data_IF_698583490667
#
_entry.id   IF_698583490667
#
_cell.length_a   1.000
_cell.length_b   1.000
_cell.length_c   1.000
_cell.angle_alpha   90.00
_cell.angle_beta   90.00
_cell.angle_gamma   90.00
#
_symmetry.space_group_name_H-M   'P 1'
#
loop_
_entity.id
_entity.type
_entity.pdbx_description
1 polymer ?
#
# COMPACT_ATOMS: atom_id res chain seq x y z
N UNK A 1 7.72 -5.61 -27.16
CA UNK A 1 7.82 -5.38 -25.84
C UNK A 1 9.21 -6.36 -25.58
N UNK A 2 10.76 -6.06 -25.15
CA UNK A 2 11.42 -6.72 -24.82
C UNK A 2 10.70 -7.34 -23.45
N UNK A 3 11.96 -8.96 -23.68
CA UNK A 3 11.60 -9.21 -21.51
C UNK A 3 12.25 -8.84 -21.09
N UNK A 4 12.88 -7.94 -20.90
CA UNK A 4 13.96 -6.67 -20.20
C UNK A 4 12.87 -5.78 -19.77
N UNK A 5 11.94 -4.96 -20.85
CA UNK A 5 11.28 -4.16 -20.43
C UNK A 5 9.85 -4.67 -19.86
N UNK A 6 9.57 -6.34 -19.93
CA UNK A 6 8.53 -6.48 -18.64
C UNK A 6 9.15 -6.70 -17.37
N UNK A 7 9.91 -7.11 -17.23
CA UNK A 7 10.73 -7.12 -16.12
C UNK A 7 11.08 -5.73 -15.41
N UNK A 8 11.22 -4.76 -15.83
CA UNK A 8 11.33 -3.47 -15.93
C UNK A 8 9.97 -2.74 -14.87
N UNK A 9 9.43 -2.85 -16.05
CA UNK A 9 7.48 -2.90 -15.21
C UNK A 9 7.06 -3.46 -14.17
N UNK A 10 7.38 -4.68 -14.00
CA UNK A 10 6.92 -5.49 -13.04
C UNK A 10 8.11 -5.76 -11.75
N UNK A 11 8.96 -4.63 -12.03
CA UNK A 11 9.79 -4.09 -10.75
C UNK A 11 9.43 -2.94 -10.09
N UNK A 12 8.99 -2.14 -11.03
CA UNK A 12 7.64 -0.84 -10.65
C UNK A 12 6.67 -1.19 -9.95
N UNK A 13 6.14 -2.14 -10.41
CA UNK A 13 4.90 -2.55 -9.41
C UNK A 13 5.03 -3.15 -8.25
N UNK A 14 6.52 -4.05 -7.89
CA UNK A 14 6.60 -4.03 -7.23
C UNK A 14 7.06 -3.44 -5.68
N UNK A 15 7.82 -2.15 -6.21
CA UNK A 15 8.19 -1.09 -5.24
C UNK A 15 6.24 -0.47 -4.90
N UNK A 16 6.19 -0.29 -5.97
CA UNK A 16 4.37 0.54 -5.62
C UNK A 16 3.57 -0.92 -4.63
N UNK A 17 3.48 -1.56 -4.67
CA UNK A 17 2.92 -2.93 -3.74
C UNK A 17 3.27 -2.79 -2.69
N UNK A 18 4.79 -2.58 -2.50
CA UNK A 18 5.51 -2.54 -1.26
C UNK A 18 5.19 -1.43 -0.65
N UNK A 19 5.08 -0.41 -1.47
CA UNK A 19 4.75 1.11 -0.76
C UNK A 19 3.14 0.94 0.07
N UNK A 20 2.28 0.42 -0.97
CA UNK A 20 0.64 -0.04 -0.62
C UNK A 20 0.60 -1.46 0.89
N UNK A 21 1.27 -2.19 0.93
CA UNK A 21 1.53 -3.07 1.84
C UNK A 21 1.61 -2.41 3.38
N UNK A 22 3.30 -1.65 2.69
CA UNK A 22 3.51 -0.58 4.39
C UNK A 22 2.42 0.28 4.83
N UNK A 23 1.83 1.10 4.22
CA UNK A 23 0.72 1.84 4.34
C UNK A 23 -0.31 0.96 5.22
N UNK A 24 -1.02 0.02 4.63
CA UNK A 24 -1.82 -0.77 4.94
C UNK A 24 -1.64 -1.27 6.56
N UNK A 25 -0.26 -2.20 6.80
CA UNK A 25 -0.04 -2.30 7.67
C UNK A 25 0.29 -1.24 8.85
N UNK A 26 0.49 0.19 8.81
CA UNK A 26 0.62 1.25 9.10
C UNK A 26 -0.92 1.61 9.70
N UNK A 27 -1.69 1.82 8.92
CA UNK A 27 -3.32 1.80 8.95
C UNK A 27 -3.81 0.88 10.08
N UNK A 28 -3.60 -0.65 9.85
CA UNK A 28 -3.76 -1.75 10.68
C UNK A 28 -3.40 -1.90 12.03
N UNK A 29 -1.99 -1.03 12.31
CA UNK A 29 -1.17 -1.11 13.78
C UNK A 29 -1.91 0.24 14.54
N UNK A 30 -2.22 1.39 13.72
CA UNK A 30 -3.07 2.08 14.31
C UNK A 30 -4.40 2.47 14.20
N UNK A 31 -5.34 1.36 13.76
CA UNK A 31 -6.47 1.03 13.93
C UNK A 31 -6.97 1.38 15.61
N UNK A 32 -6.50 0.84 16.04
CA UNK A 32 -7.09 1.12 17.67
C UNK A 32 -6.72 1.86 18.61
N UNK A 33 -5.03 2.83 18.29
CA UNK A 33 -4.87 4.53 18.94
C UNK A 33 -6.00 4.78 19.26
N UNK A 34 -5.98 5.86 20.46
CA UNK A 34 -6.67 6.84 21.47
C UNK A 34 -5.85 7.92 21.54
N UNK A 35 -6.63 9.28 21.05
CA UNK A 35 -6.53 10.48 20.87
C UNK A 35 -7.34 11.00 22.25
N UNK A 36 -6.95 11.89 22.79
CA UNK A 36 -7.78 13.01 23.31
C UNK A 36 -8.79 14.05 22.49
N UNK A 37 -8.04 13.98 21.70
CA UNK A 37 -8.80 15.16 20.22
C UNK A 37 -9.20 14.71 19.20
N UNK A 38 -9.91 14.78 18.03
CA UNK A 38 -10.34 14.18 17.22
C UNK A 38 -9.01 14.48 15.98
N UNK A 39 -8.44 15.93 16.43
CA UNK A 39 -7.15 16.24 15.28
C UNK A 39 -5.70 15.83 15.31
N UNK A 40 -5.32 15.42 16.76
CA UNK A 40 -4.47 14.30 17.56
C UNK A 40 -4.75 13.45 16.81
N UNK A 41 -5.98 12.25 16.45
CA UNK A 41 -6.23 10.89 15.96
C UNK A 41 -5.57 10.71 14.49
N UNK A 42 -5.24 9.58 14.42
CA UNK A 42 -4.75 8.80 13.55
C UNK A 42 -5.50 8.86 12.31
N UNK A 43 -5.10 9.10 11.08
CA UNK A 43 -5.80 9.31 9.56
C UNK A 43 -4.98 8.37 8.87
N UNK A 44 -5.67 7.14 8.45
CA UNK A 44 -5.53 6.36 7.08
C UNK A 44 -5.28 6.97 6.30
N UNK A 45 -4.04 6.14 5.69
CA UNK A 45 -3.18 6.82 4.92
C UNK A 45 -3.37 5.61 3.40
N UNK A 46 -3.43 6.28 1.78
CA UNK A 46 -3.48 5.23 1.14
C UNK A 46 -2.05 5.90 0.13
N UNK A 47 -1.64 4.89 -1.18
CA UNK A 47 -0.89 5.12 -1.82
C UNK A 47 -2.00 5.72 -2.68
N UNK A 48 -1.58 7.09 -3.74
CA UNK A 48 -1.91 7.11 -5.03
C UNK A 48 -0.60 7.03 -6.37
N UNK A 49 -1.04 6.03 -7.19
CA UNK A 49 -0.26 5.52 -7.78
C UNK A 49 -0.53 6.25 -9.47
N UNK A 50 0.40 6.73 -9.96
CA UNK A 50 0.24 7.30 -11.74
C UNK A 50 1.40 6.51 -12.54
N UNK A 51 0.71 6.11 -13.38
CA UNK A 51 1.40 5.81 -14.44
C UNK A 51 2.50 7.06 -15.17
N UNK A 52 3.89 6.31 -15.83
CA UNK A 52 4.76 6.93 -16.01
C UNK A 52 5.16 5.99 -17.37
N UNK A 53 6.26 6.84 -18.24
CA UNK A 53 6.93 6.41 -19.56
C UNK A 53 8.35 6.06 -18.63
N UNK A 54 9.02 5.32 -18.47
CA UNK A 54 10.58 4.87 -17.95
C UNK A 54 11.54 4.77 -19.33
N UNK A 55 12.22 5.76 -19.54
CA UNK A 55 13.07 5.66 -20.48
C UNK A 55 12.66 6.02 -22.06
N UNK A 56 13.60 6.24 -23.12
CA UNK A 56 13.58 6.09 -24.52
C UNK A 56 12.18 5.20 -24.70
N UNK A 57 11.93 4.68 -24.35
CA UNK A 57 10.69 3.10 -24.69
C UNK A 57 9.25 3.99 -24.37
N UNK A 58 8.55 4.09 -24.74
CA UNK A 58 6.89 3.98 -24.66
C UNK A 58 6.70 3.25 -23.91
N UNK A 59 7.29 3.22 -22.70
CA UNK A 59 6.92 1.90 -21.68
C UNK A 59 6.21 2.12 -20.46
N UNK A 60 4.82 1.80 -20.09
CA UNK A 60 4.57 2.64 -18.69
C UNK A 60 4.49 1.69 -17.61
N UNK A 61 5.25 2.33 -16.65
CA UNK A 61 5.53 1.82 -15.36
C UNK A 61 4.62 2.11 -14.53
N UNK A 62 4.51 1.89 -13.18
CA UNK A 62 3.88 2.58 -12.23
C UNK A 62 4.79 2.99 -10.98
N UNK A 63 4.44 4.10 -10.66
CA UNK A 63 5.18 4.68 -9.70
C UNK A 63 3.99 5.10 -8.53
N UNK A 64 4.63 5.55 -6.94
CA UNK A 64 3.89 6.13 -6.27
C UNK A 64 3.80 7.88 -6.18
N UNK A 65 2.61 8.38 -6.73
CA UNK A 65 2.75 9.94 -6.86
C UNK A 65 3.06 10.86 -5.46
N UNK A 66 2.11 9.93 -4.31
CA UNK A 66 2.24 10.66 -3.14
C UNK A 66 1.23 9.77 -2.07
N UNK A 67 1.50 9.87 -0.89
CA UNK A 67 1.16 8.85 -0.01
C UNK A 67 0.11 10.15 0.63
N UNK A 68 -1.61 10.18 0.50
CA UNK A 68 -2.63 11.24 0.91
C UNK A 68 -3.13 10.54 2.39
N UNK A 69 -3.88 10.74 3.04
CA UNK A 69 -4.96 10.77 4.03
C UNK A 69 -6.20 10.68 3.61
N UNK A 70 -6.32 9.85 3.49
CA UNK A 70 -7.75 9.25 3.41
C UNK A 70 -8.99 9.04 4.10
N UNK A 71 -8.74 9.32 6.09
CA UNK A 71 -9.10 9.23 7.02
C UNK A 71 -10.59 10.12 7.08
N UNK A 72 -12.16 9.36 6.99
CA UNK A 72 -13.11 10.28 8.22
C UNK A 72 -12.58 10.57 9.39
N UNK A 73 -13.54 11.56 9.61
CA UNK A 73 -13.92 11.64 10.63
C UNK A 73 -13.78 11.18 11.98
N UNK A 74 -12.60 11.43 13.03
CA UNK A 74 -12.56 10.40 14.34
C UNK A 74 -13.73 9.93 14.73
N UNK A 75 -13.96 8.50 15.00
CA UNK A 75 -15.03 8.06 16.08
C UNK A 75 -14.95 8.35 17.41
N UNK A 76 -16.04 9.08 18.05
CA UNK A 76 -16.11 9.47 18.91
C UNK A 76 -16.85 8.31 20.23
N UNK A 77 -16.02 7.85 21.20
CA UNK A 77 -17.00 6.17 21.67
C UNK A 77 -16.66 7.31 23.29
N UNK A 78 -17.95 7.15 24.05
CA UNK A 78 -17.76 7.52 25.67
C UNK A 78 -17.19 6.23 26.28
N UNK A 79 -15.62 7.10 26.92
CA UNK A 79 -15.08 5.71 28.14
C UNK A 79 -14.67 7.21 29.04
N UNK A 80 -14.98 7.01 30.55
CA UNK A 80 -14.64 8.42 30.94
C UNK A 80 -14.23 7.63 32.43
N UNK A 81 -13.35 6.83 31.97
CA UNK A 81 -12.60 6.12 33.09
C UNK A 81 -11.20 6.06 32.33
N UNK A 82 -10.92 6.68 31.22
CA UNK A 82 -9.77 6.29 30.18
C UNK A 82 -9.06 7.19 30.40
N UNK A 83 -7.72 7.29 30.22
CA UNK A 83 -6.47 8.52 30.76
C UNK A 83 -6.84 9.61 30.01
N UNK A 84 -6.72 8.94 28.69
CA UNK A 84 -6.75 10.21 27.68
C UNK A 84 -8.57 10.67 27.49
N UNK A 85 -9.52 10.54 28.03
CA UNK A 85 -10.89 10.93 27.83
C UNK A 85 -10.73 12.75 28.03
N UNK A 86 -11.93 13.44 27.51
CA UNK A 86 -12.01 14.59 27.39
C UNK A 86 -12.73 15.12 28.35
N UNK A 87 -12.74 16.13 28.71
CA UNK A 87 -13.94 17.05 29.92
C UNK A 87 -15.40 16.30 30.01
N UNK A 88 -16.03 15.47 28.59
CA UNK A 88 -17.22 15.29 28.77
C UNK A 88 -17.30 13.47 29.00
N UNK A 89 -16.18 13.26 28.96
CA UNK A 89 -16.06 11.46 28.85
C UNK A 89 -15.85 10.79 27.25
N UNK A 90 -14.82 11.48 26.46
CA UNK A 90 -15.06 11.17 25.15
C UNK A 90 -13.64 10.48 24.77
N UNK A 91 -13.11 10.08 24.41
CA UNK A 91 -11.96 9.57 23.58
C UNK A 91 -12.48 9.30 22.03
N UNK A 92 -11.12 9.96 21.13
CA UNK A 92 -11.49 9.89 19.54
C UNK A 92 -10.84 8.77 19.76
N UNK A 93 -11.29 7.80 18.17
CA UNK A 93 -10.10 6.88 17.77
C UNK A 93 -10.51 6.96 16.08
N UNK A 94 -9.38 6.05 15.23
CA UNK A 94 -9.39 6.21 13.81
C UNK A 94 -10.41 5.92 13.11
N UNK A 95 -11.38 6.18 11.96
CA UNK A 95 -11.91 5.69 11.69
C UNK A 95 -11.63 4.70 10.33
N UNK A 96 -10.90 3.67 10.87
CA UNK A 96 -10.25 2.55 10.11
C UNK A 96 -11.24 0.95 10.03
N UNK A 97 -11.68 0.05 8.95
CA UNK A 97 -12.31 -1.01 9.07
C UNK A 97 -10.85 -1.53 9.06
N UNK A 98 -10.71 -2.37 10.17
CA UNK A 98 -9.55 -3.75 10.02
C UNK A 98 -10.16 -4.85 8.87
N UNK A 99 -10.98 -5.01 9.10
CA UNK A 99 -11.42 -5.99 8.10
C UNK A 99 -11.13 -5.67 6.84
N UNK A 100 -12.00 -4.49 6.25
CA UNK A 100 -11.44 -3.94 4.93
C UNK A 100 -9.61 -3.65 4.60
N UNK A 101 -8.95 -3.33 5.92
CA UNK A 101 -7.60 -3.08 5.43
C UNK A 101 -6.77 -4.41 5.48
N UNK A 102 -7.31 -5.47 5.98
CA UNK A 102 -6.83 -6.99 5.86
C UNK A 102 -7.43 -7.23 4.44
N UNK A 103 -8.73 -7.18 3.93
CA UNK A 103 -9.14 -7.61 2.81
C UNK A 103 -7.93 -6.29 1.71
N UNK A 104 -7.78 -5.37 1.81
CA UNK A 104 -6.67 -4.40 0.99
C UNK A 104 -5.42 -5.02 0.91
N UNK A 105 -4.70 -5.71 1.90
CA UNK A 105 -3.84 -6.15 2.26
C UNK A 105 -3.34 -7.39 1.61
N UNK A 106 -4.50 -8.36 1.14
CA UNK A 106 -4.76 -9.84 0.42
C UNK A 106 -4.22 -9.88 -1.01
N UNK A 107 -5.35 -8.42 -1.07
CA UNK A 107 -5.12 -7.72 -2.85
C UNK A 107 -3.49 -7.71 -3.04
N UNK A 108 -3.56 -6.88 -2.17
CA UNK A 108 -1.98 -6.02 -2.51
C UNK A 108 -0.36 -7.09 -2.39
N UNK A 109 -0.95 -8.11 -1.57
CA UNK A 109 -0.08 -9.56 -1.36
C UNK A 109 -0.19 -10.23 -2.73
N UNK A 110 -1.36 -10.29 -3.13
CA UNK A 110 -2.20 -11.34 -4.43
C UNK A 110 -0.75 -10.43 -5.72
N UNK A 111 -0.99 -8.82 -5.98
CA UNK A 111 -0.34 -8.43 -6.61
C UNK A 111 0.76 -8.51 -6.90
N UNK A 112 1.91 -8.44 -5.61
CA UNK A 112 2.95 -8.24 -5.53
C UNK A 112 3.66 -9.56 -5.76
N UNK A 113 2.69 -10.82 -5.11
CA UNK A 113 3.22 -12.42 -5.59
C UNK A 113 3.48 -12.23 -7.34
N UNK A 114 2.10 -12.19 -8.13
CA UNK A 114 1.88 -11.56 -9.38
C UNK A 114 3.06 -11.18 -10.08
N UNK A 115 3.85 -10.03 -9.65
CA UNK A 115 4.72 -9.44 -10.12
C UNK A 115 6.21 -10.15 -10.37
N UNK A 116 6.15 -10.75 -8.88
CA UNK A 116 7.59 -11.58 -8.84
C UNK A 116 7.39 -12.39 -10.10
N UNK A 117 6.30 -13.10 -10.02
CA UNK A 117 6.05 -14.32 -11.03
C UNK A 117 6.68 -14.06 -12.36
N UNK A 118 6.02 -12.48 -12.69
CA UNK A 118 6.03 -12.01 -13.92
C UNK A 118 8.04 -11.94 -14.08
N UNK A 119 8.75 -11.47 -12.86
CA UNK A 119 10.23 -11.32 -12.75
C UNK A 119 10.55 -12.85 -13.18
N UNK A 120 10.21 -13.45 -12.72
CA UNK A 120 10.86 -14.91 -12.80
C UNK A 120 11.03 -15.79 -13.91
N UNK A 121 9.47 -15.91 -14.45
CA UNK A 121 9.46 -16.27 -15.79
C UNK A 121 9.83 -15.53 -16.79
N UNK A 122 10.02 -14.28 -16.98
CA UNK A 122 10.66 -13.47 -17.76
C UNK A 122 12.27 -13.72 -17.43
N UNK A 123 13.33 -14.07 -16.25
CA UNK A 123 14.26 -14.53 -15.92
C UNK A 123 14.56 -15.52 -16.91
N UNK A 124 13.66 -16.83 -16.41
CA UNK A 124 13.57 -18.39 -17.13
C UNK A 124 13.81 -17.96 -18.60
N UNK A 125 13.22 -17.51 -19.35
CA UNK A 125 12.64 -17.15 -21.11
C UNK A 125 13.90 -16.71 -21.33
N UNK A 126 14.73 -15.76 -20.80
CA UNK A 126 16.01 -14.91 -20.84
C UNK A 126 16.99 -16.14 -21.10
N UNK A 127 16.86 -16.99 -19.78
CA UNK A 127 18.02 -18.01 -19.68
C UNK A 127 17.58 -18.74 -20.40
N UNK A 128 16.54 -19.71 -21.16
CA UNK A 128 16.15 -20.62 -22.37
C UNK A 128 16.64 -20.03 -23.67
N UNK A 129 16.17 -18.53 -23.62
CA UNK A 129 16.79 -17.75 -25.36
C UNK A 129 18.40 -18.15 -25.16
N UNK A 130 18.86 -17.87 -24.08
CA UNK A 130 20.39 -17.49 -24.42
C UNK A 130 21.27 -19.00 -24.40
N UNK A 131 20.62 -20.30 -24.05
CA UNK A 131 20.70 -21.37 -24.38
C UNK A 131 20.50 -22.26 -25.61
N UNK A 132 19.21 -21.64 -26.09
CA UNK A 132 19.16 -22.12 -27.18
C UNK A 132 19.91 -21.30 -28.68
N UNK A 133 20.75 -20.50 -28.29
CA UNK A 133 21.37 -20.02 -29.25
C UNK A 133 22.99 -20.08 -29.28
N UNK A 134 23.31 -21.20 -28.59
CA UNK A 134 24.41 -21.35 -28.85
C UNK A 134 24.31 -23.41 -29.33
#
# INVERSE_FOLDING_TARGET
MSLFDSMNIASTALSAQTTRINTIASNMANANTVASTAEDTFKASAPIFQAVLEGESDQLGVRVKSIEEIGGEARREFEPAHPLADAEGFIYKPDIDVTQEMANMMSASRSFQSAIEVINTSKQLALRTLTLGK
#
